data_IF_221927839779
#
_entry.id   IF_221927839779
#
_cell.length_a   1.000
_cell.length_b   1.000
_cell.length_c   1.000
_cell.angle_alpha   90.00
_cell.angle_beta   90.00
_cell.angle_gamma   90.00
#
_symmetry.space_group_name_H-M   'P 1'
#
loop_
_entity.id
_entity.type
_entity.pdbx_description
1 polymer ?
#
# COMPACT_ATOMS: atom_id res chain seq x y z
N UNK A 1 21.03 -11.79 39.34
CA UNK A 1 20.81 -12.35 38.24
C UNK A 1 19.35 -12.65 37.32
N UNK A 2 18.48 -11.97 38.09
CA UNK A 2 16.93 -11.83 37.55
C UNK A 2 16.65 -10.35 36.45
N UNK A 3 17.78 -9.52 36.81
CA UNK A 3 17.48 -8.04 36.36
C UNK A 3 18.57 -8.21 34.80
N UNK A 4 19.13 -9.30 34.55
CA UNK A 4 20.63 -9.13 33.35
C UNK A 4 19.32 -9.93 32.33
N UNK A 5 18.71 -10.44 32.66
CA UNK A 5 17.77 -11.39 31.93
C UNK A 5 16.48 -10.57 31.44
N UNK A 6 15.94 -9.68 32.37
CA UNK A 6 14.82 -8.62 31.93
C UNK A 6 15.59 -7.48 30.99
N UNK A 7 16.95 -7.06 31.18
CA UNK A 7 17.31 -6.13 30.51
C UNK A 7 17.73 -7.20 29.15
N UNK A 8 17.74 -8.19 28.90
CA UNK A 8 18.71 -8.72 27.47
C UNK A 8 16.97 -9.25 26.60
N UNK A 9 15.92 -9.20 27.05
CA UNK A 9 15.16 -9.65 26.83
C UNK A 9 13.98 -8.56 26.08
N UNK A 10 13.89 -7.23 26.92
CA UNK A 10 13.83 -5.73 26.78
C UNK A 10 14.49 -5.57 25.52
N UNK A 11 15.79 -5.61 25.53
CA UNK A 11 16.77 -5.28 24.32
C UNK A 11 16.28 -6.34 22.78
N UNK A 12 16.03 -7.46 23.39
CA UNK A 12 15.58 -8.24 22.07
C UNK A 12 14.07 -7.74 21.77
N UNK A 13 12.86 -7.14 22.61
CA UNK A 13 12.05 -7.06 21.93
C UNK A 13 12.03 -5.76 21.48
N UNK A 14 13.04 -4.35 21.79
CA UNK A 14 13.04 -3.12 20.91
C UNK A 14 14.07 -3.21 19.66
N UNK A 15 14.98 -4.35 19.69
CA UNK A 15 15.94 -4.44 18.70
C UNK A 15 14.59 -5.11 17.92
N UNK A 16 14.06 -6.43 17.73
CA UNK A 16 12.46 -6.87 16.72
C UNK A 16 11.72 -5.46 16.72
N UNK A 17 11.61 -4.60 17.35
CA UNK A 17 10.51 -3.70 16.73
C UNK A 17 11.30 -2.54 16.16
N UNK A 18 12.61 -2.24 16.20
CA UNK A 18 13.02 -1.07 15.54
C UNK A 18 13.69 -1.88 13.52
N UNK A 19 14.12 -3.11 13.76
CA UNK A 19 14.13 -4.04 12.39
C UNK A 19 12.61 -3.97 11.77
N UNK A 20 11.42 -4.19 12.78
CA UNK A 20 10.11 -3.94 11.96
C UNK A 20 9.70 -2.31 11.93
N UNK A 21 10.92 -1.32 12.51
CA UNK A 21 10.23 0.33 11.92
C UNK A 21 11.26 0.26 10.65
N UNK A 22 12.54 -0.23 10.38
CA UNK A 22 13.22 0.02 8.99
C UNK A 22 12.18 -0.13 8.00
N UNK A 23 11.09 -0.97 7.78
CA UNK A 23 10.39 -1.96 7.05
C UNK A 23 9.10 -0.60 6.99
N UNK A 24 8.85 0.36 8.12
CA UNK A 24 7.72 0.79 7.97
C UNK A 24 8.41 2.07 7.40
N UNK A 25 9.52 2.76 7.24
CA UNK A 25 10.07 3.19 6.48
C UNK A 25 10.16 3.59 4.71
N UNK A 26 10.10 2.58 4.47
CA UNK A 26 10.15 1.61 3.02
C UNK A 26 8.22 2.69 2.33
N UNK A 27 7.37 2.50 3.00
CA UNK A 27 6.30 3.03 2.43
C UNK A 27 6.62 4.37 2.19
N UNK A 28 6.87 4.95 3.10
CA UNK A 28 7.23 6.49 3.21
C UNK A 28 8.05 6.83 1.95
N UNK A 29 9.43 6.27 1.72
CA UNK A 29 10.10 6.10 0.06
C UNK A 29 9.35 6.36 -1.26
N UNK A 30 8.43 4.94 -0.77
CA UNK A 30 7.56 4.77 -2.12
C UNK A 30 6.94 6.03 -2.15
N UNK A 31 6.72 6.39 -1.24
CA UNK A 31 5.06 8.15 -1.83
C UNK A 31 6.09 8.68 -2.15
N UNK A 32 7.68 9.13 -1.74
CA UNK A 32 8.38 9.67 -2.31
C UNK A 32 9.04 9.80 -3.52
N UNK A 33 9.15 8.50 -4.14
CA UNK A 33 9.36 8.16 -5.19
C UNK A 33 7.90 8.53 -6.20
N UNK A 34 7.46 7.89 -6.03
CA UNK A 34 5.47 8.42 -6.74
C UNK A 34 5.40 9.82 -6.86
N UNK A 35 5.64 10.48 -5.52
CA UNK A 35 5.64 12.04 -5.74
C UNK A 35 6.78 12.44 -6.68
N UNK A 36 7.98 12.26 -7.09
CA UNK A 36 9.08 12.49 -8.14
C UNK A 36 8.49 12.02 -9.66
N UNK A 37 7.52 11.22 -9.83
CA UNK A 37 7.39 10.27 -10.70
C UNK A 37 7.79 9.27 -11.20
N UNK A 38 8.77 9.09 -10.35
CA UNK A 38 9.39 7.31 -10.26
C UNK A 38 8.77 6.46 -10.24
N UNK A 39 7.62 5.84 -10.86
CA UNK A 39 6.84 5.23 -10.54
C UNK A 39 7.05 3.90 -10.34
N UNK A 40 8.23 3.07 -11.31
CA UNK A 40 8.49 1.78 -11.35
C UNK A 40 9.54 1.83 -10.03
N UNK A 41 10.13 2.62 -9.40
CA UNK A 41 10.46 2.32 -8.33
C UNK A 41 9.55 2.48 -7.17
N UNK A 42 8.80 3.18 -7.31
CA UNK A 42 7.66 3.25 -6.22
C UNK A 42 6.99 1.76 -6.10
N UNK A 43 6.50 1.11 -7.09
CA UNK A 43 6.06 -0.12 -7.61
C UNK A 43 6.87 -1.06 -6.58
N UNK A 44 8.10 -1.18 -6.90
CA UNK A 44 9.60 -1.94 -6.64
C UNK A 44 9.37 -2.11 -5.26
N UNK A 45 9.82 -0.48 -4.57
CA UNK A 45 9.86 -0.77 -3.05
C UNK A 45 8.60 -1.21 -2.00
N UNK A 46 7.56 -0.88 -2.81
CA UNK A 46 5.56 -1.13 -2.28
C UNK A 46 5.78 -2.79 -2.14
N UNK A 47 6.41 -3.43 -3.33
CA UNK A 47 5.95 -4.73 -3.74
C UNK A 47 6.73 -5.54 -2.20
N UNK A 48 8.39 -4.64 -2.38
CA UNK A 48 9.31 -5.77 -1.60
C UNK A 48 8.82 -5.13 -0.20
N UNK A 49 8.31 -4.25 0.26
CA UNK A 49 7.54 -4.22 1.56
C UNK A 49 6.50 -4.59 1.85
N UNK A 50 5.56 -5.28 1.38
CA UNK A 50 3.89 -5.56 1.07
C UNK A 50 4.17 -6.88 1.95
N UNK A 51 4.36 -7.61 1.72
CA UNK A 51 4.61 -8.98 2.52
C UNK A 51 4.84 -8.35 4.39
N UNK A 52 5.46 -7.34 5.02
CA UNK A 52 6.31 -7.24 6.11
C UNK A 52 4.92 -6.06 6.73
N UNK A 53 3.95 -5.33 5.86
CA UNK A 53 3.37 -4.28 5.80
C UNK A 53 1.93 -4.67 7.22
N UNK A 54 1.54 -4.08 7.81
CA UNK A 54 0.18 -3.78 8.77
C UNK A 54 -1.28 -3.74 7.45
N UNK A 55 -2.01 -3.46 8.20
CA UNK A 55 -3.03 -3.88 7.85
C UNK A 55 -3.59 -2.29 7.55
N UNK A 56 -3.20 -1.06 8.09
CA UNK A 56 -3.32 0.22 7.98
C UNK A 56 -2.36 0.59 6.99
N UNK A 57 -1.39 0.28 6.50
CA UNK A 57 0.06 0.41 5.79
C UNK A 57 -0.04 -0.35 4.37
N UNK A 58 -1.20 -1.77 4.55
CA UNK A 58 -1.30 -2.00 3.46
C UNK A 58 -2.36 -1.00 2.46
N UNK A 59 -3.45 -0.88 3.25
CA UNK A 59 -4.18 0.40 2.30
C UNK A 59 -3.70 1.30 1.88
N UNK A 60 -2.76 2.18 2.35
CA UNK A 60 -1.71 3.04 1.35
C UNK A 60 -0.98 2.24 0.23
N UNK A 61 -0.41 1.22 0.96
CA UNK A 61 0.32 0.22 -0.18
C UNK A 61 -0.26 0.30 -1.46
N UNK A 62 -1.29 -0.43 -1.16
CA UNK A 62 -2.34 -0.86 -2.40
C UNK A 62 -2.83 0.51 -3.28
N UNK A 63 -3.32 1.87 -2.29
CA UNK A 63 -3.56 3.06 -2.95
C UNK A 63 -2.59 3.56 -4.03
N UNK A 64 -1.10 3.63 -3.63
CA UNK A 64 0.49 4.08 -4.21
C UNK A 64 0.36 2.75 -5.57
N UNK A 65 0.35 1.75 -5.23
CA UNK A 65 0.58 0.44 -6.39
C UNK A 65 -0.26 0.93 -7.60
N UNK A 66 -2.03 1.14 -7.34
CA UNK A 66 -2.65 1.37 -8.08
C UNK A 66 -2.58 2.64 -8.84
N UNK A 67 -2.10 3.76 -8.13
CA UNK A 67 -2.39 5.01 -8.54
C UNK A 67 -0.77 4.86 -9.98
N UNK A 68 0.33 4.17 -9.36
CA UNK A 68 1.63 4.08 -10.05
C UNK A 68 1.04 3.05 -11.37
N UNK A 69 0.57 2.16 -10.91
CA UNK A 69 0.45 0.94 -11.96
C UNK A 69 -0.41 2.03 -13.49
N UNK A 70 -1.44 2.55 -12.67
CA UNK A 70 -2.43 3.47 -13.36
C UNK A 70 -1.28 5.07 -14.55
N UNK A 71 -0.51 5.10 -13.84
CA UNK A 71 0.67 6.45 -14.52
C UNK A 71 0.91 5.54 -15.54
N UNK A 72 1.62 4.12 -15.21
CA UNK A 72 2.49 3.52 -16.58
C UNK A 72 1.80 2.80 -17.61
N UNK A 73 -0.04 3.21 -17.36
CA UNK A 73 -0.82 2.73 -18.23
C UNK A 73 -1.07 1.25 -18.41
N UNK A 74 -0.59 0.89 -16.86
CA UNK A 74 -1.04 -0.28 -16.82
C UNK A 74 -2.23 -0.61 -15.89
N UNK A 75 -3.53 -0.61 -16.93
CA UNK A 75 -4.86 -0.47 -16.57
C UNK A 75 -5.43 -1.54 -15.60
N UNK A 76 -5.03 -2.97 -16.07
CA UNK A 76 -5.24 -4.30 -15.95
C UNK A 76 -4.57 -3.94 -13.92
N UNK A 77 -3.50 -3.78 -13.64
CA UNK A 77 -2.71 -3.88 -12.30
C UNK A 77 -2.81 -3.18 -11.82
N UNK A 78 -3.40 -1.83 -12.47
CA UNK A 78 -4.12 -0.86 -11.11
C UNK A 78 -5.06 -1.18 -10.74
N UNK A 79 -6.35 -1.20 -11.70
CA UNK A 79 -7.79 -1.80 -11.29
C UNK A 79 -7.68 -3.37 -10.13
N UNK A 80 -6.48 -4.24 -10.20
CA UNK A 80 -6.57 -5.04 -9.32
C UNK A 80 -5.88 -4.56 -7.32
N UNK A 81 -5.41 -3.78 -8.15
CA UNK A 81 -4.86 -3.16 -6.64
C UNK A 81 -5.99 -2.26 -6.07
N UNK A 82 -6.80 -1.33 -7.00
CA UNK A 82 -8.03 -0.62 -6.40
C UNK A 82 -9.06 -1.79 -5.86
N UNK A 83 -8.84 -3.08 -6.39
CA UNK A 83 -9.89 -3.67 -5.93
C UNK A 83 -9.61 -4.45 -4.18
N UNK A 84 -8.30 -4.71 -4.33
CA UNK A 84 -7.84 -4.84 -2.71
C UNK A 84 -8.16 -3.58 -2.13
N UNK A 85 -7.60 -2.75 -2.20
CA UNK A 85 -7.72 -1.51 -1.80
C UNK A 85 -9.31 -0.89 -1.03
N UNK A 86 -10.15 -1.26 -2.13
CA UNK A 86 -12.06 -1.30 -1.96
C UNK A 86 -12.23 -2.40 -1.28
N UNK A 87 -11.75 -3.23 -1.48
CA UNK A 87 -11.74 -4.42 0.23
C UNK A 87 -11.58 -4.07 1.47
N UNK A 88 -10.36 -3.84 1.41
CA UNK A 88 -9.77 -3.00 2.97
C UNK A 88 -10.69 -2.02 3.39
N UNK A 89 -11.47 -0.94 2.30
CA UNK A 89 -12.15 -0.06 2.31
C UNK A 89 -12.88 0.68 1.57
N UNK A 90 -14.25 -0.02 2.00
CA UNK A 90 -15.20 -0.14 1.11
C UNK A 90 -15.94 1.28 0.32
N UNK A 91 -15.33 2.06 1.15
CA UNK A 91 -15.90 3.59 1.20
C UNK A 91 -15.16 4.34 0.35
N UNK A 92 -13.90 3.76 0.38
CA UNK A 92 -12.41 4.81 0.48
C UNK A 92 -13.09 5.26 -1.66
N UNK A 93 -12.85 6.52 -2.12
CA UNK A 93 -12.60 7.46 -3.04
C UNK A 93 -11.69 8.08 -3.12
N UNK A 94 -10.90 8.03 -4.54
CA UNK A 94 -10.25 9.69 -4.91
C UNK A 94 -11.37 10.94 -4.84
N UNK A 95 -10.16 11.50 -4.44
CA UNK A 95 -10.78 13.10 -4.70
C UNK A 95 -10.61 13.69 -6.05
N UNK A 96 -11.99 13.97 -6.35
CA UNK A 96 -12.07 13.87 -7.85
C UNK A 96 -11.59 15.54 -8.53
N UNK A 97 -11.41 16.45 -7.30
CA UNK A 97 -10.66 17.43 -7.55
C UNK A 97 -9.59 17.49 -8.23
N UNK A 98 -8.30 16.84 -7.30
CA UNK A 98 -7.07 16.63 -8.05
C UNK A 98 -6.16 15.50 -8.37
N UNK A 99 -7.72 13.92 -8.15
CA UNK A 99 -7.18 12.98 -8.75
C UNK A 99 -6.84 13.36 -10.58
N UNK A 100 -6.47 12.62 -11.09
CA UNK A 100 -6.07 12.06 -12.62
C UNK A 100 -7.21 11.72 -12.64
N UNK A 101 -7.95 11.80 -14.03
CA UNK A 101 -9.69 11.40 -14.39
C UNK A 101 -9.47 9.70 -14.51
N UNK A 102 -8.18 9.64 -15.13
CA UNK A 102 -8.14 7.84 -15.35
C UNK A 102 -8.50 7.16 -14.08
N UNK A 103 -7.61 7.50 -12.92
CA UNK A 103 -7.67 6.56 -11.91
C UNK A 103 -9.36 6.81 -11.44
N UNK A 104 -9.82 8.11 -11.12
CA UNK A 104 -11.38 8.27 -10.78
C UNK A 104 -12.12 6.72 -11.44
N UNK A 105 -11.78 6.78 -12.71
CA UNK A 105 -12.49 5.96 -14.13
C UNK A 105 -12.03 4.53 -13.39
N UNK A 106 -11.07 4.37 -13.42
CA UNK A 106 -10.66 2.66 -13.15
C UNK A 106 -10.86 2.16 -11.51
N UNK A 107 -10.77 3.41 -10.36
CA UNK A 107 -11.17 2.40 -9.13
C UNK A 107 -13.11 2.72 -9.23
N UNK A 108 -12.88 3.56 -9.91
CA UNK A 108 -15.03 2.95 -10.56
C UNK A 108 -15.35 1.59 -10.95
N UNK A 109 -14.55 1.27 -12.15
CA UNK A 109 -14.95 -0.06 -12.72
C UNK A 109 -14.08 -1.25 -11.99
N UNK A 110 -13.18 -0.83 -11.52
CA UNK A 110 -12.90 -1.83 -9.95
C UNK A 110 -13.96 -2.27 -9.09
N UNK A 111 -14.58 -1.03 -8.46
CA UNK A 111 -15.98 -1.02 -7.84
C UNK A 111 -17.04 -1.93 -8.56
N UNK A 112 -17.16 -1.80 -9.81
CA UNK A 112 -18.59 -2.28 -10.28
C UNK A 112 -18.14 -3.92 -10.85
N UNK A 113 -16.88 -4.13 -10.78
CA UNK A 113 -16.33 -5.51 -11.28
C UNK A 113 -16.72 -6.08 -9.69
N UNK A 114 -16.25 -6.00 -8.26
CA UNK A 114 -16.30 -6.44 -7.19
C UNK A 114 -17.87 -6.07 -7.07
N UNK A 115 -18.68 -5.70 -7.97
CA UNK A 115 -20.37 -5.41 -7.39
C UNK A 115 -20.94 -7.10 -8.36
N UNK A 116 -20.35 -7.07 -9.52
CA UNK A 116 -20.78 -8.37 -10.47
C UNK A 116 -20.37 -9.36 -9.95
N UNK A 117 -19.31 -9.53 -9.86
CA UNK A 117 -18.28 -10.59 -9.06
C UNK A 117 -18.84 -11.49 -7.55
N UNK A 118 -19.77 -10.52 -7.21
CA UNK A 118 -20.10 -10.87 -5.64
C UNK A 118 -22.23 -11.07 -5.86
N UNK A 119 -22.25 -11.11 -7.20
CA UNK A 119 -23.63 -11.34 -7.38
C UNK A 119 -24.25 -12.71 -7.86
N UNK A 120 -23.26 -13.73 -7.84
CA UNK A 120 -22.95 -15.01 -8.50
C UNK A 120 -22.83 -15.75 -7.19
#
# INVERSE_FOLDING_TARGET
MKNALSILFILGLLRAQELAREDRDLLKWAVAYYQRGEWNEAIKIIEDALPNLEIEERFEAHKYLGMSYARLNNNISAKEHFKILLKLNPKFALNSVDADPLRVKLLNDAKKEIAYESAF
#
